data_IF_719559117713
#
_entry.id   IF_719559117713
#
_cell.length_a   1.000
_cell.length_b   1.000
_cell.length_c   1.000
_cell.angle_alpha   90.00
_cell.angle_beta   90.00
_cell.angle_gamma   90.00
#
_symmetry.space_group_name_H-M   'P 1'
#
loop_
_entity.id
_entity.type
_entity.pdbx_description
1 polymer ?
#
# COMPACT_ATOMS: atom_id res chain seq x y z
N UNK A 1 -31.83 -21.98 -11.08
CA UNK A 1 -30.87 -21.16 -10.09
C UNK A 1 -30.36 -21.37 -8.70
N UNK A 2 -29.48 -22.70 -8.39
CA UNK A 2 -29.18 -23.09 -6.85
C UNK A 2 -28.64 -22.33 -6.71
N UNK A 3 -29.00 -21.63 -5.08
CA UNK A 3 -28.52 -20.50 -4.63
C UNK A 3 -27.21 -21.52 -3.81
N UNK A 4 -25.85 -21.35 -3.43
CA UNK A 4 -25.17 -21.25 -3.08
C UNK A 4 -25.23 -21.28 -1.55
N UNK A 5 -25.17 -22.28 -0.69
CA UNK A 5 -25.70 -21.95 0.86
C UNK A 5 -24.28 -22.01 1.09
N UNK A 6 -24.74 -20.79 2.56
CA UNK A 6 -23.01 -21.02 3.56
C UNK A 6 -22.30 -21.94 3.81
N UNK A 7 -22.93 -23.29 3.63
CA UNK A 7 -21.96 -24.03 3.79
C UNK A 7 -21.05 -24.39 2.92
N UNK A 8 -21.80 -23.90 1.52
CA UNK A 8 -20.48 -24.51 0.50
C UNK A 8 -19.30 -23.31 0.41
N UNK A 9 -19.86 -21.90 1.06
CA UNK A 9 -18.52 -20.78 1.25
C UNK A 9 -17.59 -21.36 2.11
N UNK A 10 -17.67 -22.32 3.36
CA UNK A 10 -16.95 -22.36 4.47
C UNK A 10 -15.99 -23.70 3.85
N UNK A 11 -16.41 -24.41 2.85
CA UNK A 11 -15.78 -25.51 2.64
C UNK A 11 -14.41 -25.35 1.46
N UNK A 12 -13.95 -24.13 0.90
CA UNK A 12 -13.01 -23.80 -0.20
C UNK A 12 -11.63 -23.76 0.25
N UNK A 13 -10.81 -24.40 -0.53
CA UNK A 13 -9.94 -24.87 0.59
C UNK A 13 -8.56 -24.13 0.25
N UNK A 14 -7.89 -23.42 1.49
CA UNK A 14 -7.32 -22.01 0.94
C UNK A 14 -6.10 -22.38 -0.21
N UNK A 15 -6.29 -21.66 -1.29
CA UNK A 15 -5.59 -21.57 -2.45
C UNK A 15 -3.79 -21.00 -1.84
N UNK A 16 -2.95 -22.36 -2.47
CA UNK A 16 -1.79 -21.83 -2.97
C UNK A 16 -1.39 -21.04 -3.19
N UNK A 17 -0.22 -20.14 -2.93
CA UNK A 17 0.33 -19.30 -3.96
C UNK A 17 0.10 -19.62 -5.42
N UNK A 18 0.37 -20.70 -6.05
CA UNK A 18 -0.21 -21.21 -7.68
C UNK A 18 -2.28 -20.70 -7.57
N UNK A 19 -2.66 -21.15 -6.72
CA UNK A 19 -4.08 -21.27 -7.33
C UNK A 19 -4.42 -18.85 -7.06
N UNK A 20 -3.86 -18.66 -5.98
CA UNK A 20 -4.00 -16.87 -6.05
C UNK A 20 -3.41 -16.50 -7.19
N UNK A 21 -2.20 -17.07 -8.23
CA UNK A 21 -1.72 -16.79 -8.96
C UNK A 21 -2.59 -16.88 -10.16
N UNK A 22 -2.98 -18.10 -10.46
CA UNK A 22 -4.22 -18.73 -11.37
C UNK A 22 -5.29 -18.06 -11.70
N UNK A 23 -6.14 -17.68 -10.89
CA UNK A 23 -7.11 -16.78 -10.84
C UNK A 23 -7.69 -15.60 -11.44
N UNK A 24 -6.67 -14.97 -12.26
CA UNK A 24 -6.96 -13.67 -12.60
C UNK A 24 -6.88 -12.51 -11.71
N UNK A 25 -6.50 -13.11 -10.32
CA UNK A 25 -5.70 -12.30 -9.32
C UNK A 25 -4.02 -11.07 -9.88
N UNK A 26 -3.72 -12.17 -10.23
CA UNK A 26 -2.03 -11.57 -11.16
C UNK A 26 -2.23 -10.77 -12.30
N UNK A 27 -3.40 -10.90 -12.86
CA UNK A 27 -2.85 -9.70 -14.06
C UNK A 27 -2.37 -8.22 -13.29
N UNK A 28 -2.14 -8.51 -12.05
CA UNK A 28 -2.21 -6.74 -11.48
C UNK A 28 -0.73 -7.22 -10.69
N UNK A 29 -0.82 -8.24 -10.67
CA UNK A 29 0.63 -8.06 -9.19
C UNK A 29 2.13 -9.08 -9.53
N UNK A 30 2.84 -9.21 -9.84
CA UNK A 30 3.85 -9.71 -10.40
C UNK A 30 4.10 -10.75 -9.72
N UNK A 31 4.32 -12.05 -10.11
CA UNK A 31 4.31 -13.19 -9.02
C UNK A 31 5.19 -12.34 -7.99
N UNK A 32 6.55 -12.43 -8.37
CA UNK A 32 7.87 -11.94 -7.32
C UNK A 32 7.04 -10.90 -6.33
N UNK A 33 6.04 -10.62 -6.67
CA UNK A 33 5.60 -8.76 -5.36
C UNK A 33 4.26 -9.69 -4.78
N UNK A 34 4.02 -11.17 -4.72
CA UNK A 34 2.74 -11.63 -4.13
C UNK A 34 3.35 -12.02 -2.93
N UNK A 35 3.53 -11.78 -1.70
CA UNK A 35 3.51 -11.82 -0.50
C UNK A 35 2.53 -12.74 0.63
N UNK A 36 1.40 -12.75 -0.74
CA UNK A 36 0.14 -13.37 0.93
C UNK A 36 0.26 -14.63 0.49
N UNK A 37 0.07 -15.92 1.17
CA UNK A 37 -0.06 -17.48 1.20
C UNK A 37 -1.14 -17.64 1.78
N UNK A 38 -1.86 -18.88 1.77
CA UNK A 38 -2.74 -19.21 2.45
C UNK A 38 -4.01 -18.94 3.33
N UNK A 39 -4.74 -18.31 2.70
CA UNK A 39 -5.82 -16.95 2.95
C UNK A 39 -6.88 -18.40 3.10
N UNK A 40 -7.52 -17.91 4.54
CA UNK A 40 -8.69 -18.84 4.66
C UNK A 40 -9.54 -18.05 5.67
N UNK A 41 -10.59 -18.12 5.20
CA UNK A 41 -11.70 -17.78 6.03
C UNK A 41 -12.19 -18.90 8.09
N UNK A 42 -11.69 -17.86 8.87
CA UNK A 42 -11.74 -18.40 10.14
C UNK A 42 -13.31 -17.89 10.85
N UNK A 43 -14.53 -17.05 10.35
CA UNK A 43 -15.77 -16.85 10.44
C UNK A 43 -16.30 -15.90 9.42
N UNK A 44 -17.14 -15.79 9.88
CA UNK A 44 -18.04 -14.93 8.58
C UNK A 44 -17.35 -13.55 8.05
N UNK A 45 -16.81 -13.17 8.67
CA UNK A 45 -15.85 -11.72 8.21
C UNK A 45 -14.45 -12.03 9.13
N UNK A 46 -13.84 -12.76 9.25
CA UNK A 46 -12.76 -13.44 9.96
C UNK A 46 -12.07 -14.27 8.75
N UNK A 47 -10.82 -13.94 8.97
CA UNK A 47 -9.69 -14.26 8.00
C UNK A 47 -8.58 -14.60 8.65
N UNK A 48 -8.06 -15.63 8.71
CA UNK A 48 -6.31 -16.42 8.68
C UNK A 48 -5.56 -16.11 7.35
N UNK A 49 -4.31 -15.29 7.54
CA UNK A 49 -3.49 -15.56 6.13
C UNK A 49 -2.10 -15.74 6.90
N UNK A 50 -1.48 -16.22 6.02
CA UNK A 50 0.20 -15.78 5.97
C UNK A 50 0.89 -15.37 4.52
N UNK A 51 1.59 -14.32 5.40
CA UNK A 51 2.21 -13.61 4.48
C UNK A 51 3.79 -13.94 4.27
N UNK A 52 4.53 -13.72 3.29
CA UNK A 52 6.05 -14.17 3.55
C UNK A 52 6.76 -12.97 3.07
N UNK A 53 7.82 -12.26 4.20
CA UNK A 53 8.07 -11.09 3.66
C UNK A 53 9.43 -11.45 3.36
N UNK A 54 10.05 -11.36 1.76
CA UNK A 54 11.17 -11.23 1.54
C UNK A 54 12.41 -10.55 1.93
N UNK A 55 13.25 -11.18 2.61
CA UNK A 55 14.98 -10.77 2.77
C UNK A 55 15.51 -9.39 2.67
N UNK A 56 15.06 -9.66 0.98
CA UNK A 56 15.60 -8.67 0.18
C UNK A 56 14.35 -8.40 -0.74
N UNK A 57 14.29 -6.93 -0.97
CA UNK A 57 13.80 -6.06 -2.24
C UNK A 57 14.46 -4.90 -2.33
N UNK A 58 14.70 -5.10 -3.63
CA UNK A 58 15.66 -3.62 -4.06
C UNK A 58 14.88 -2.17 -3.38
N UNK A 59 12.91 -2.06 -3.49
CA UNK A 59 12.40 -1.24 -3.02
C UNK A 59 12.45 -0.97 -1.32
N UNK A 60 13.11 -1.96 -0.93
CA UNK A 60 13.02 -2.48 0.96
C UNK A 60 13.94 -2.69 1.53
N UNK A 61 14.95 -2.97 0.32
CA UNK A 61 16.60 -3.23 0.79
C UNK A 61 17.37 -2.10 1.39
N UNK A 62 16.70 -1.28 2.53
CA UNK A 62 17.46 -0.27 3.38
C UNK A 62 18.03 -0.68 4.61
N UNK A 63 18.35 -2.29 4.78
CA UNK A 63 19.11 -2.47 5.54
C UNK A 63 20.60 -1.55 5.64
N UNK A 64 20.51 -0.46 6.56
CA UNK A 64 21.90 0.13 6.70
C UNK A 64 22.70 -0.96 7.52
N UNK A 65 23.77 -1.15 7.18
CA UNK A 65 24.76 -2.28 7.97
C UNK A 65 24.06 -2.35 9.41
N UNK A 66 23.89 -3.28 9.65
CA UNK A 66 23.44 -3.58 11.02
C UNK A 66 21.84 -3.47 11.43
N UNK A 67 21.05 -2.85 10.71
CA UNK A 67 19.38 -3.42 11.06
C UNK A 67 19.22 -4.42 10.26
N UNK A 68 18.76 -5.30 11.18
CA UNK A 68 17.72 -6.52 10.95
C UNK A 68 15.93 -5.99 10.48
N UNK A 69 15.88 -5.05 10.31
CA UNK A 69 14.52 -4.55 10.45
C UNK A 69 13.81 -4.59 8.88
N UNK A 70 12.51 -5.21 9.07
CA UNK A 70 11.81 -4.57 7.56
C UNK A 70 11.09 -3.54 7.55
N UNK A 71 11.14 -3.40 6.03
CA UNK A 71 10.73 -2.13 5.72
C UNK A 71 9.42 -1.45 6.11
N UNK A 72 8.46 -0.84 6.63
CA UNK A 72 7.43 -1.03 7.06
C UNK A 72 6.16 -1.09 6.02
N UNK A 73 6.66 -0.30 4.50
CA UNK A 73 6.51 -0.32 3.41
C UNK A 73 5.13 -2.37 3.21
N UNK A 74 6.12 -3.13 3.98
CA UNK A 74 5.86 -4.51 4.09
C UNK A 74 4.31 -4.69 4.56
N UNK A 75 4.04 -3.60 5.45
CA UNK A 75 2.98 -3.83 5.89
C UNK A 75 1.38 -3.41 5.44
N UNK A 76 2.23 -1.79 4.66
CA UNK A 76 0.84 -1.77 3.98
C UNK A 76 0.52 -2.49 3.13
N UNK A 77 1.89 -3.21 1.89
CA UNK A 77 1.72 -4.09 1.06
C UNK A 77 1.07 -5.23 1.09
N UNK A 78 0.83 -5.89 2.57
CA UNK A 78 0.47 -6.97 3.23
C UNK A 78 -1.09 -6.57 3.33
N UNK A 79 -1.66 -5.21 3.69
CA UNK A 79 -3.30 -4.93 3.77
C UNK A 79 -3.43 -4.53 2.27
N UNK A 80 -2.82 -4.12 1.33
CA UNK A 80 -3.70 -3.86 0.11
C UNK A 80 -3.61 -5.19 -0.73
N UNK A 81 -2.72 -6.13 -0.35
CA UNK A 81 -2.89 -7.34 -1.32
C UNK A 81 -4.15 -8.18 -0.50
N UNK A 82 -4.23 -7.85 0.79
CA UNK A 82 -5.46 -8.62 1.39
C UNK A 82 -6.69 -7.93 1.51
N UNK A 83 -6.78 -6.50 1.02
CA UNK A 83 -7.76 -5.67 0.39
C UNK A 83 -8.26 -5.30 -0.95
N UNK A 84 -7.46 -6.44 -1.77
CA UNK A 84 -7.87 -7.12 -3.16
C UNK A 84 -8.20 -8.10 -3.06
N UNK A 85 -7.49 -9.10 -2.18
CA UNK A 85 -8.11 -10.30 -2.38
C UNK A 85 -9.21 -10.79 -1.78
N UNK A 86 -9.72 -10.46 -0.67
CA UNK A 86 -11.01 -10.61 -0.01
C UNK A 86 -11.86 -10.23 -0.61
N UNK A 87 -12.34 -8.91 -1.46
CA UNK A 87 -13.11 -8.49 -1.94
C UNK A 87 -13.40 -9.27 -3.06
N UNK A 88 -12.05 -9.91 -4.19
CA UNK A 88 -12.79 -10.48 -5.36
C UNK A 88 -12.96 -12.17 -5.25
N UNK A 89 -12.58 -12.81 -3.79
CA UNK A 89 -12.50 -14.20 -3.86
C UNK A 89 -13.75 -14.24 -3.20
N UNK A 90 -13.56 -13.80 -1.49
CA UNK A 90 -14.90 -14.02 -0.45
C UNK A 90 -15.91 -13.33 -0.83
N UNK A 91 -16.05 -12.14 -1.18
CA UNK A 91 -17.47 -10.98 -1.37
C UNK A 91 -18.00 -10.86 -2.72
N UNK A 92 -17.71 -11.97 -3.39
CA UNK A 92 -17.90 -11.65 -5.09
C UNK A 92 -17.69 -10.34 -5.88
N UNK A 93 -17.11 -9.77 -5.45
CA UNK A 93 -16.50 -8.52 -6.26
C UNK A 93 -16.37 -8.89 -7.75
N UNK A 94 -16.62 -8.52 -8.60
CA UNK A 94 -16.03 -8.55 -9.88
C UNK A 94 -14.59 -8.80 -10.88
N UNK A 95 -14.17 -9.61 -11.14
CA UNK A 95 -12.47 -9.67 -11.29
C UNK A 95 -12.09 -8.18 -11.71
N UNK A 96 -12.97 -7.75 -12.43
CA UNK A 96 -12.94 -6.81 -13.79
C UNK A 96 -12.70 -4.98 -12.86
N UNK A 97 -13.15 -5.35 -11.62
CA UNK A 97 -13.48 -4.05 -10.59
C UNK A 97 -11.88 -3.29 -10.39
N UNK A 98 -12.17 -1.65 -10.24
CA UNK A 98 -10.99 -0.99 -9.27
C UNK A 98 -11.16 -1.25 -8.14
N UNK A 99 -10.11 -1.72 -7.65
CA UNK A 99 -9.98 -1.18 -5.93
C UNK A 99 -9.32 0.18 -5.57
N UNK A 100 -9.90 0.76 -5.01
CA UNK A 100 -8.83 1.79 -4.46
C UNK A 100 -9.04 1.77 -2.92
N UNK A 101 -7.73 2.41 -2.40
CA UNK A 101 -7.45 2.19 -1.19
C UNK A 101 -7.86 4.18 -0.70
N UNK A 102 -9.14 4.16 -0.18
CA UNK A 102 -9.14 5.49 0.60
C UNK A 102 -8.74 5.82 1.76
N UNK A 103 -8.55 5.13 3.08
CA UNK A 103 -7.79 5.24 3.96
C UNK A 103 -6.44 3.93 4.45
N UNK A 104 -5.08 4.14 4.80
CA UNK A 104 -4.30 3.67 5.30
C UNK A 104 -4.31 3.98 6.43
N UNK A 105 -3.80 3.18 7.77
CA UNK A 105 -2.94 3.50 8.71
C UNK A 105 -2.19 1.83 9.32
N UNK A 106 -1.25 2.04 9.91
CA UNK A 106 -0.49 1.17 10.70
C UNK A 106 0.55 1.65 12.21
N UNK A 107 0.29 0.91 12.45
CA UNK A 107 1.28 1.05 13.91
C UNK A 107 2.25 -0.09 14.32
N UNK A 108 3.76 0.67 14.46
CA UNK A 108 4.05 -0.31 14.72
C UNK A 108 4.89 -0.78 16.05
N UNK A 109 4.62 -1.83 16.73
CA UNK A 109 4.72 -1.61 18.39
C UNK A 109 6.01 -1.58 18.91
N UNK A 110 6.03 -0.78 19.87
CA UNK A 110 7.84 -0.07 20.53
C UNK A 110 8.65 -1.42 20.71
N UNK A 111 9.82 -1.46 19.90
CA UNK A 111 10.73 -2.80 20.27
C UNK A 111 10.03 -4.06 19.60
N UNK A 112 9.32 -4.32 19.13
CA UNK A 112 8.65 -5.61 18.38
C UNK A 112 9.11 -5.49 16.67
N UNK A 113 10.20 -6.16 16.38
CA UNK A 113 10.97 -6.10 15.26
C UNK A 113 10.43 -7.61 14.67
N UNK A 114 9.81 -7.66 13.50
CA UNK A 114 10.35 -8.84 12.98
C UNK A 114 11.48 -9.27 12.14
N UNK A 115 12.47 -8.80 13.02
CA UNK A 115 14.07 -9.25 12.61
C UNK A 115 13.40 -10.55 11.38
N UNK A 116 14.30 -10.58 9.84
CA UNK A 116 14.57 -11.22 8.90
C UNK A 116 15.27 -11.92 9.45
N UNK A 117 14.95 -13.56 9.12
CA UNK A 117 16.22 -14.57 9.19
C UNK A 117 17.27 -14.31 8.58
N UNK A 118 17.84 -14.67 8.81
CA UNK A 118 19.70 -14.04 8.18
C UNK A 118 19.85 -14.51 7.37
N UNK A 119 18.99 -15.90 7.23
CA UNK A 119 19.59 -17.07 5.91
C UNK A 119 17.72 -16.96 4.98
N UNK A 120 16.49 -16.18 5.32
CA UNK A 120 15.67 -16.71 4.98
C UNK A 120 14.20 -15.35 5.23
N UNK A 121 13.85 -14.98 4.28
CA UNK A 121 12.45 -14.50 4.90
C UNK A 121 11.63 -14.58 5.86
N UNK A 122 11.08 -13.87 6.57
CA UNK A 122 10.10 -13.99 7.40
C UNK A 122 8.44 -14.16 7.25
N UNK A 123 8.21 -15.55 7.93
CA UNK A 123 6.73 -15.94 7.68
C UNK A 123 5.78 -15.12 8.57
N UNK A 124 5.07 -14.09 8.38
CA UNK A 124 4.04 -12.97 9.14
C UNK A 124 2.46 -14.19 8.93
N UNK A 125 2.03 -14.00 10.52
CA UNK A 125 0.78 -14.73 10.67
C UNK A 125 -0.15 -13.32 10.18
N UNK A 126 -0.79 -13.85 9.87
CA UNK A 126 -2.24 -11.82 9.40
C UNK A 126 -3.65 -12.73 10.28
N UNK A 127 -3.91 -12.30 11.26
CA UNK A 127 -5.05 -12.12 11.70
C UNK A 127 -6.32 -11.10 11.35
N UNK A 128 -7.19 -11.01 10.24
CA UNK A 128 -8.08 -10.08 9.65
C UNK A 128 -9.25 -10.04 9.58
N UNK A 129 -9.73 -9.38 10.07
CA UNK A 129 -11.21 -9.16 10.44
C UNK A 129 -12.17 -7.92 9.25
N UNK A 130 -12.55 -8.15 8.63
CA UNK A 130 -13.45 -7.44 7.58
C UNK A 130 -14.78 -6.87 8.18
N UNK A 131 -15.00 -5.86 7.71
CA UNK A 131 -16.11 -5.03 7.79
C UNK A 131 -16.66 -4.71 6.50
N UNK A 132 -17.63 -5.07 6.04
CA UNK A 132 -18.26 -4.70 5.15
C UNK A 132 -19.18 -3.37 4.66
N UNK A 133 -18.68 -2.84 6.10
CA UNK A 133 -18.97 -1.11 6.07
C UNK A 133 -20.47 -1.17 7.01
N UNK A 134 -20.67 -0.26 7.49
CA UNK A 134 -21.43 0.34 8.10
C UNK A 134 -22.76 1.21 6.79
N UNK A 135 -22.32 1.12 6.00
CA UNK A 135 -23.12 1.33 4.20
C UNK A 135 -24.07 0.60 3.81
N UNK A 136 -24.71 -0.70 5.08
CA UNK A 136 -26.22 -1.05 4.50
C UNK A 136 -26.09 -1.58 3.43
N UNK A 137 -24.86 -2.01 2.32
CA UNK A 137 -25.52 -2.58 1.43
C UNK A 137 -25.45 -4.37 1.19
N UNK A 138 -26.73 -4.57 0.66
CA UNK A 138 -26.95 -5.72 0.71
C UNK A 138 -25.43 -6.70 -0.44
N UNK A 139 -25.07 -8.10 0.09
CA UNK A 139 -24.16 -8.52 -0.49
C UNK A 139 -23.54 -8.57 -1.86
N UNK A 140 -25.25 -8.51 -3.03
CA UNK A 140 -24.68 -8.58 -4.14
C UNK A 140 -23.74 -7.00 -4.75
N UNK A 141 -23.38 -6.32 -3.85
CA UNK A 141 -23.14 -4.53 -4.01
C UNK A 141 -21.89 -4.47 -3.14
N UNK A 142 -21.21 -5.23 -2.71
CA UNK A 142 -20.28 -4.79 -2.15
C UNK A 142 -19.30 -3.51 -2.80
N UNK A 143 -19.31 -2.40 -1.76
CA UNK A 143 -18.50 -0.83 -2.70
C UNK A 143 -17.54 -0.40 -1.42
N UNK A 144 -17.90 -1.02 -0.64
CA UNK A 144 -16.35 -0.38 0.09
C UNK A 144 -15.90 -1.67 1.42
N UNK A 145 -14.71 -1.81 1.63
CA UNK A 145 -14.38 -2.86 2.83
C UNK A 145 -13.37 -2.54 3.49
N UNK A 146 -14.03 -2.41 4.73
CA UNK A 146 -12.74 -1.83 5.63
C UNK A 146 -11.93 -3.43 6.00
N UNK A 147 -10.98 -3.00 6.57
CA UNK A 147 -10.41 -4.36 7.28
C UNK A 147 -8.95 -3.82 8.76
N UNK A 148 -9.13 -4.59 9.14
CA UNK A 148 -8.18 -4.33 10.05
C UNK A 148 -7.48 -5.65 10.44
N UNK A 149 -6.27 -5.55 10.41
CA UNK A 149 -4.99 -6.40 10.47
C UNK A 149 -3.90 -6.73 11.71
N UNK A 150 -4.18 -7.61 12.31
CA UNK A 150 -2.98 -7.78 13.49
C UNK A 150 -2.05 -8.84 12.43
N UNK A 151 -0.67 -8.33 12.74
CA UNK A 151 0.55 -9.04 12.30
C UNK A 151 1.50 -9.43 13.45
N UNK A 152 1.92 -10.45 12.80
CA UNK A 152 2.48 -11.60 14.07
C UNK A 152 3.67 -12.34 13.44
N UNK A 153 4.87 -12.44 14.13
CA UNK A 153 5.91 -13.18 13.39
C UNK A 153 7.04 -14.11 14.85
N UNK A 154 6.61 -15.23 14.76
CA UNK A 154 7.49 -16.09 16.20
C UNK A 154 6.27 -15.94 16.98
N UNK A 155 5.05 -16.10 16.71
CA UNK A 155 4.37 -15.97 17.70
C UNK A 155 3.69 -14.40 18.50
N UNK A 156 4.57 -13.39 18.17
CA UNK A 156 4.77 -12.31 19.02
C UNK A 156 3.62 -11.11 17.64
N UNK A 157 2.76 -10.72 18.08
CA UNK A 157 2.03 -9.25 17.39
C UNK A 157 3.30 -8.34 17.66
N UNK A 158 3.55 -7.54 16.24
CA UNK A 158 4.44 -6.78 16.35
C UNK A 158 3.99 -5.60 15.50
N UNK A 159 2.78 -6.19 14.66
CA UNK A 159 2.15 -4.14 14.36
C UNK A 159 0.83 -4.49 13.87
N UNK A 160 -0.09 -3.87 13.88
CA UNK A 160 -1.30 -3.56 13.45
C UNK A 160 -1.58 -2.71 11.95
N UNK A 161 -2.25 -2.83 11.41
CA UNK A 161 -2.63 -2.33 9.96
C UNK A 161 -4.38 -1.94 9.85
N UNK A 162 -4.74 -1.30 9.64
CA UNK A 162 -6.46 -0.79 9.06
C UNK A 162 -6.26 0.07 7.75
N UNK A 163 -7.14 -0.11 7.26
CA UNK A 163 -8.03 0.88 6.11
C UNK A 163 -8.95 0.19 5.50
N UNK A 164 -9.54 1.45 4.30
CA UNK A 164 -10.81 1.18 3.42
C UNK A 164 -10.09 1.41 2.21
N UNK A 165 -10.96 -0.29 1.74
CA UNK A 165 -10.22 0.43 0.31
C UNK A 165 -12.25 0.17 -0.57
N UNK A 166 -12.21 0.86 -1.60
CA UNK A 166 -13.78 1.14 -2.60
C UNK A 166 -13.63 0.65 -3.87
N UNK A 167 -14.48 -0.47 -4.33
CA UNK A 167 -14.33 -1.25 -4.94
C UNK A 167 -15.57 -0.45 -6.04
N UNK A 168 -14.82 -0.48 -7.34
CA UNK A 168 -15.73 0.32 -8.65
C UNK A 168 -15.59 -0.45 -9.95
N UNK A 169 -16.79 -0.53 -10.40
CA UNK A 169 -16.97 -1.53 -11.53
C UNK A 169 -15.95 -0.58 -12.26
N UNK A 170 -15.77 -1.01 -13.54
CA UNK A 170 -15.29 0.18 -14.85
C UNK A 170 -15.58 1.09 -14.83
N UNK A 171 -17.14 1.16 -15.13
CA UNK A 171 -17.71 1.97 -16.30
C UNK A 171 -18.00 2.84 -14.50
N UNK A 172 -18.29 2.91 -13.41
CA UNK A 172 -18.25 3.94 -12.17
C UNK A 172 -16.55 4.24 -12.20
N UNK A 173 -15.68 3.85 -12.57
CA UNK A 173 -14.40 4.20 -12.30
C UNK A 173 -14.30 5.16 -13.14
N UNK A 174 -14.44 4.80 -14.52
CA UNK A 174 -14.36 5.92 -15.67
C UNK A 174 -15.24 6.83 -15.26
N UNK A 175 -16.63 6.82 -14.86
CA UNK A 175 -17.41 7.74 -14.35
C UNK A 175 -16.61 9.17 -13.67
N UNK A 176 -16.03 8.26 -12.22
CA UNK A 176 -15.00 9.11 -11.30
C UNK A 176 -13.96 9.98 -12.24
N UNK A 177 -13.32 9.64 -13.09
CA UNK A 177 -11.99 9.97 -13.48
C UNK A 177 -12.53 11.13 -14.56
N UNK A 178 -14.00 10.47 -15.32
CA UNK A 178 -13.88 11.97 -16.09
C UNK A 178 -14.80 13.16 -15.37
N UNK A 179 -14.98 12.80 -14.36
CA UNK A 179 -15.78 14.16 -13.51
C UNK A 179 -14.71 14.74 -13.17
N UNK A 180 -13.38 14.67 -13.40
CA UNK A 180 -12.20 15.43 -12.79
C UNK A 180 -11.56 15.43 -14.42
N UNK A 181 -11.43 16.22 -15.13
CA UNK A 181 -10.79 16.29 -16.22
C UNK A 181 -9.28 17.04 -15.79
N UNK A 182 -8.35 15.39 -16.01
CA UNK A 182 -7.13 15.43 -15.80
C UNK A 182 -6.38 16.82 -16.21
N UNK A 183 -5.75 16.98 -15.46
CA UNK A 183 -4.87 18.20 -14.73
C UNK A 183 -3.83 18.42 -16.06
N UNK A 184 -4.45 19.15 -17.13
CA UNK A 184 -3.97 19.11 -18.47
C UNK A 184 -3.25 20.24 -17.99
N UNK A 185 -1.73 20.09 -18.32
CA UNK A 185 -0.76 21.40 -18.59
C UNK A 185 0.55 20.67 -18.43
N UNK A 186 1.74 19.94 -18.83
CA UNK A 186 2.85 19.98 -18.13
C UNK A 186 3.12 21.12 -17.35
N UNK A 187 3.71 20.86 -16.44
CA UNK A 187 4.75 21.64 -15.10
C UNK A 187 5.71 21.52 -15.87
N UNK A 188 6.63 22.02 -16.70
CA UNK A 188 7.83 22.00 -17.26
C UNK A 188 8.98 22.22 -16.67
N UNK A 189 8.59 22.02 -15.04
CA UNK A 189 9.31 22.29 -13.86
C UNK A 189 10.13 20.98 -13.78
N UNK A 190 11.78 21.73 -14.24
CA UNK A 190 12.80 21.49 -14.16
C UNK A 190 13.47 20.02 -13.18
N UNK A 191 12.65 18.80 -12.97
CA UNK A 191 13.27 18.55 -12.08
C UNK A 191 14.61 17.60 -11.27
N UNK A 192 15.21 17.90 -10.87
CA UNK A 192 16.66 17.11 -10.16
C UNK A 192 16.87 16.09 -9.14
N UNK A 193 17.20 14.73 -9.78
CA UNK A 193 16.89 13.62 -9.07
C UNK A 193 17.54 13.34 -7.71
N UNK A 194 17.30 13.19 -6.68
CA UNK A 194 17.64 13.11 -5.29
C UNK A 194 18.47 12.13 -5.25
N UNK A 195 19.64 11.97 -4.37
CA UNK A 195 20.63 11.07 -4.55
C UNK A 195 20.24 10.04 -3.91
N UNK A 196 19.68 8.79 -4.27
CA UNK A 196 19.42 7.77 -3.30
C UNK A 196 19.81 7.51 -1.98
N UNK A 197 21.04 7.65 -1.34
CA UNK A 197 21.88 7.50 -0.25
C UNK A 197 20.94 9.17 0.65
N UNK A 198 20.53 10.02 0.20
CA UNK A 198 19.74 10.91 1.26
C UNK A 198 18.73 10.78 1.53
N UNK A 199 18.27 9.95 0.81
CA UNK A 199 16.02 9.43 1.32
C UNK A 199 16.14 7.82 1.20
N UNK A 200 17.83 7.17 1.77
CA UNK A 200 18.45 5.78 2.21
C UNK A 200 17.49 4.68 1.57
N UNK A 201 17.53 4.97 0.70
CA UNK A 201 17.90 3.75 -0.65
C UNK A 201 18.99 3.74 -1.40
N UNK A 202 19.10 2.44 -2.15
CA UNK A 202 20.71 1.58 -2.14
C UNK A 202 20.33 2.39 -4.34
N UNK A 203 19.07 2.49 -4.68
CA UNK A 203 19.30 2.44 -5.84
C UNK A 203 18.47 3.35 -6.14
N UNK A 204 19.16 4.46 -7.10
CA UNK A 204 18.05 5.21 -7.98
C UNK A 204 16.84 5.32 -8.67
N UNK A 205 16.41 3.98 -8.98
CA UNK A 205 14.79 3.32 -9.45
C UNK A 205 14.21 3.43 -7.99
N UNK A 206 14.78 3.22 -6.95
CA UNK A 206 13.60 3.51 -5.79
C UNK A 206 13.39 4.63 -5.06
N UNK A 207 13.91 5.35 -5.88
CA UNK A 207 14.00 7.30 -5.44
C UNK A 207 12.40 7.77 -6.07
N UNK A 208 11.73 7.76 -5.34
CA UNK A 208 10.16 9.08 -5.17
C UNK A 208 10.12 10.62 -5.25
N UNK A 209 11.08 10.98 -5.14
CA UNK A 209 11.21 12.49 -4.86
C UNK A 209 12.15 13.05 -5.62
N UNK A 210 11.95 14.45 -6.28
CA UNK A 210 13.16 15.13 -6.90
C UNK A 210 13.17 16.61 -6.12
N UNK A 211 13.60 17.10 -6.53
CA UNK A 211 13.69 18.70 -6.13
C UNK A 211 13.80 19.61 -7.55
N UNK A 212 12.90 20.61 -7.39
CA UNK A 212 12.33 21.61 -8.55
C UNK A 212 13.79 22.81 -8.10
N UNK A 213 13.42 23.16 -9.25
CA UNK A 213 14.50 24.61 -9.58
C UNK A 213 14.43 25.75 -8.06
N UNK A 214 13.40 25.34 -7.09
CA UNK A 214 13.11 26.45 -5.96
C UNK A 214 13.84 25.26 -4.68
N UNK A 215 14.27 24.38 -4.68
CA UNK A 215 14.30 23.73 -3.49
C UNK A 215 13.35 22.64 -3.15
N UNK A 216 12.14 23.01 -3.83
CA UNK A 216 10.93 21.87 -2.91
C UNK A 216 10.70 20.53 -3.55
N UNK A 217 10.72 20.04 -2.79
CA UNK A 217 10.71 18.35 -2.96
C UNK A 217 9.43 17.84 -3.37
N UNK A 218 9.43 17.38 -4.50
CA UNK A 218 8.44 16.79 -5.21
C UNK A 218 7.92 15.62 -5.64
N UNK A 219 6.82 15.05 -5.89
CA UNK A 219 6.35 13.24 -5.67
C UNK A 219 6.87 13.06 -7.42
N UNK A 220 8.29 12.47 -7.36
CA UNK A 220 8.70 12.31 -9.02
C UNK A 220 9.40 10.68 -9.19
N UNK A 221 8.71 9.66 -8.99
CA UNK A 221 9.42 8.26 -8.99
C UNK A 221 10.52 8.34 -10.21
N UNK A 222 11.49 7.73 -10.13
CA UNK A 222 12.58 7.87 -10.76
C UNK A 222 12.48 6.78 -11.89
N UNK A 223 11.52 5.87 -11.61
CA UNK A 223 11.55 4.79 -12.49
C UNK A 223 9.73 4.49 -12.37
N UNK A 224 9.30 4.57 -13.23
CA UNK A 224 7.67 4.69 -13.99
C UNK A 224 7.42 3.45 -14.36
N UNK A 225 8.38 2.74 -14.08
CA UNK A 225 8.15 0.77 -14.33
C UNK A 225 8.19 0.14 -13.52
N UNK A 226 9.02 0.47 -12.10
CA UNK A 226 8.99 0.12 -10.61
C UNK A 226 8.84 -1.49 -10.68
N UNK A 227 8.57 -2.52 -10.05
CA UNK A 227 8.19 -3.80 -9.99
C UNK A 227 7.33 -3.61 -9.01
N UNK A 228 7.52 -2.73 -7.88
CA UNK A 228 6.75 -3.01 -6.79
C UNK A 228 6.05 -1.69 -6.49
N UNK A 229 6.05 -0.23 -7.04
CA UNK A 229 5.24 0.99 -6.85
C UNK A 229 4.61 1.17 -8.54
N UNK A 230 4.45 0.74 -8.98
CA UNK A 230 3.72 0.21 -10.74
C UNK A 230 3.84 -1.03 -10.41
N UNK A 231 3.37 -2.03 -9.88
CA UNK A 231 2.84 -3.24 -10.37
C UNK A 231 2.04 -3.85 -11.55
N UNK A 232 1.22 -2.62 -12.02
CA UNK A 232 0.27 -2.70 -12.68
C UNK A 232 -0.03 -0.77 -13.34
N UNK A 233 -0.65 -1.13 -14.48
CA UNK A 233 -0.51 0.45 -15.45
C UNK A 233 -1.50 0.87 -14.37
N UNK A 234 -1.14 2.29 -14.07
CA UNK A 234 -2.54 3.20 -13.18
C UNK A 234 -1.89 4.59 -13.84
N UNK A 235 -3.59 5.17 -13.71
CA UNK A 235 -3.78 6.69 -14.14
C UNK A 235 -2.95 7.82 -13.04
N UNK A 236 -2.83 6.94 -11.90
CA UNK A 236 -2.85 7.86 -10.89
C UNK A 236 -1.63 7.86 -10.19
N UNK A 237 -1.07 8.29 -9.25
CA UNK A 237 0.42 7.82 -8.28
C UNK A 237 -1.08 7.08 -7.00
N UNK A 238 0.13 5.71 -7.16
CA UNK A 238 -0.64 4.85 -6.11
C UNK A 238 0.15 4.93 -4.75
N UNK A 239 -1.15 4.70 -3.80
CA UNK A 239 -1.22 4.93 -1.99
C UNK A 239 0.41 4.50 -1.85
N UNK A 240 1.05 3.53 -2.79
CA UNK A 240 2.13 2.89 -1.93
C UNK A 240 3.80 3.89 -2.18
N UNK A 241 3.50 4.43 -3.56
CA UNK A 241 4.22 5.95 -4.28
C UNK A 241 4.07 6.67 -3.02
N UNK A 242 3.06 7.31 -2.87
CA UNK A 242 2.82 8.28 -1.71
C UNK A 242 3.09 8.64 -0.22
N UNK A 243 3.05 7.14 0.13
CA UNK A 243 3.38 6.64 1.42
C UNK A 243 4.78 6.59 1.82
N UNK A 244 5.55 5.96 0.30
CA UNK A 244 6.96 6.09 0.51
C UNK A 244 7.56 7.22 0.17
N UNK A 245 6.72 8.15 -0.47
CA UNK A 245 7.53 9.38 -0.84
C UNK A 245 7.49 10.61 0.67
N UNK A 246 6.45 10.26 1.40
CA UNK A 246 6.13 10.78 2.81
C UNK A 246 7.61 10.71 3.51
N UNK A 247 7.91 9.48 3.40
CA UNK A 247 9.18 8.94 3.93
C UNK A 247 10.30 9.57 3.70
N UNK A 248 10.43 9.41 2.21
CA UNK A 248 11.64 9.79 1.72
C UNK A 248 11.86 11.39 1.46
N UNK A 249 10.55 12.08 1.44
CA UNK A 249 10.79 14.00 1.75
C UNK A 249 10.46 14.12 3.46
N UNK A 250 10.37 13.14 4.38
CA UNK A 250 11.06 13.35 5.68
C UNK A 250 12.32 13.43 5.94
N UNK A 251 12.98 12.00 5.46
CA UNK A 251 14.46 11.77 5.51
C UNK A 251 15.23 13.04 4.90
N UNK A 252 14.66 13.74 3.83
CA UNK A 252 14.85 14.77 2.92
C UNK A 252 15.65 16.10 4.27
N UNK A 253 14.01 15.86 4.94
CA UNK A 253 13.78 17.63 5.64
C UNK A 253 14.66 17.47 6.80
N UNK A 254 14.67 16.37 7.31
CA UNK A 254 15.25 16.07 8.52
C UNK A 254 17.14 15.37 8.68
N UNK A 255 17.72 15.49 6.79
CA UNK A 255 18.67 15.38 6.70
C UNK A 255 19.08 13.92 7.54
N UNK A 256 18.62 12.59 7.63
CA UNK A 256 18.37 11.51 8.19
C UNK A 256 17.87 10.64 7.24
N UNK A 257 18.88 9.86 6.62
CA UNK A 257 18.38 8.94 5.88
C UNK A 257 17.91 7.46 6.21
N UNK A 258 17.91 7.31 7.46
CA UNK A 258 17.86 6.00 8.25
C UNK A 258 16.51 6.18 8.47
N UNK A 259 15.74 7.41 8.15
CA UNK A 259 14.33 7.70 8.89
C UNK A 259 13.60 6.46 8.92
N UNK A 260 12.75 5.91 9.59
CA UNK A 260 12.03 5.19 9.62
C UNK A 260 10.69 5.46 9.66
N UNK A 261 9.89 5.20 9.24
CA UNK A 261 8.02 5.24 9.44
C UNK A 261 7.43 3.96 10.74
N UNK A 262 7.28 4.71 11.99
CA UNK A 262 7.05 3.82 13.20
C UNK A 262 5.46 3.70 12.86
N UNK A 263 4.87 5.06 12.57
CA UNK A 263 3.48 4.86 12.78
C UNK A 263 3.13 5.59 11.10
N UNK A 264 1.64 5.68 10.64
CA UNK A 264 1.86 5.86 9.28
C UNK A 264 0.05 6.44 9.41
N UNK A 265 -0.44 7.29 8.95
CA UNK A 265 -1.99 7.47 8.22
C UNK A 265 -2.18 8.43 7.32
N UNK A 266 -3.04 7.65 6.30
CA UNK A 266 -3.29 8.57 5.55
C UNK A 266 -4.09 8.22 4.47
N UNK A 267 -5.35 9.29 4.39
CA UNK A 267 -6.99 9.29 3.45
C UNK A 267 -6.92 9.94 2.35
N UNK A 268 -6.97 9.31 1.41
CA UNK A 268 -7.00 9.59 -0.21
C UNK A 268 -8.22 10.36 0.08
N UNK A 269 -8.13 11.95 -0.49
CA UNK A 269 -9.15 12.77 -0.78
C UNK A 269 -9.76 13.02 -2.58
N UNK A 270 -8.77 13.16 -3.09
CA UNK A 270 -8.73 12.77 -4.74
C UNK A 270 -7.55 11.66 -5.31
N UNK A 271 -7.66 11.47 -6.17
CA UNK A 271 -6.50 10.81 -7.07
C UNK A 271 -5.11 12.26 -6.86
N UNK A 272 -4.45 11.72 -6.79
CA UNK A 272 -3.06 12.17 -7.43
C UNK A 272 -2.97 12.07 -8.22
N UNK A 273 -2.52 13.12 -9.67
CA UNK A 273 -2.34 12.57 -11.23
C UNK A 273 -0.29 12.50 -10.97
N UNK A 274 0.00 11.87 -11.86
CA UNK A 274 0.87 11.62 -12.15
C UNK A 274 1.81 13.53 -12.50
N UNK A 275 1.11 14.25 -13.53
CA UNK A 275 1.79 15.40 -13.97
C UNK A 275 0.36 16.56 -13.41
N UNK A 276 0.97 17.81 -13.04
CA UNK A 276 2.08 18.22 -12.64
C UNK A 276 2.36 17.27 -11.34
N UNK A 277 4.20 17.21 -10.89
CA UNK A 277 4.39 16.12 -9.96
C UNK A 277 3.82 17.12 -8.53
N UNK A 278 3.01 16.07 -7.72
CA UNK A 278 2.64 16.38 -6.10
C UNK A 278 3.48 17.01 -5.40
N UNK A 279 3.33 18.16 -3.84
CA UNK A 279 4.44 18.39 -3.04
C UNK A 279 3.88 17.48 -1.43
N UNK A 280 4.78 17.15 -0.38
CA UNK A 280 4.36 16.69 0.50
C UNK A 280 4.59 17.89 1.57
N UNK A 281 4.21 18.35 2.24
CA UNK A 281 4.14 19.23 3.13
C UNK A 281 3.76 19.11 4.55
N UNK A 282 5.48 18.85 5.52
CA UNK A 282 4.98 18.49 6.65
C UNK A 282 4.30 19.82 7.74
N UNK A 283 3.25 19.79 7.99
CA UNK A 283 2.67 20.61 9.74
C UNK A 283 2.92 20.07 11.07
N UNK A 284 2.99 20.50 11.74
CA UNK A 284 3.65 20.40 13.30
C UNK A 284 2.82 18.68 13.27
N UNK A 285 3.91 18.41 14.33
CA UNK A 285 3.16 17.09 14.81
C UNK A 285 2.88 15.51 14.21
N UNK A 286 3.77 15.61 13.11
CA UNK A 286 3.99 14.75 12.24
C UNK A 286 2.37 14.66 10.99
N UNK A 287 1.76 15.80 10.69
CA UNK A 287 0.88 15.84 10.01
C UNK A 287 1.61 16.13 8.86
N UNK A 288 1.07 15.61 8.00
CA UNK A 288 1.05 15.92 6.05
C UNK A 288 0.42 16.28 5.15
N UNK A 289 0.27 16.70 4.16
CA UNK A 289 -0.44 17.08 2.87
C UNK A 289 0.24 16.70 2.09
N UNK A 290 -0.64 15.73 0.96
CA UNK A 290 0.24 15.91 -0.74
C UNK A 290 -0.96 16.59 -1.25
N UNK A 291 -0.11 17.54 -1.89
CA UNK A 291 -0.38 19.10 -2.69
C UNK A 291 0.02 19.01 -3.88
N UNK A 292 -1.16 19.10 -4.77
CA UNK A 292 -1.05 19.13 -6.15
C UNK A 292 -1.75 20.53 -6.83
N UNK A 293 -1.22 21.11 -7.27
CA UNK A 293 -1.65 22.43 -7.97
C UNK A 293 -2.66 23.12 -6.84
N UNK A 294 -2.17 23.18 -5.56
CA UNK A 294 -2.71 23.95 -4.43
C UNK A 294 -3.74 22.86 -3.68
N UNK A 295 -3.96 21.82 -4.38
CA UNK A 295 -5.90 21.48 -3.92
C UNK A 295 -4.50 20.26 -3.16
N UNK A 296 -5.49 19.73 -2.19
CA UNK A 296 -5.10 18.91 -1.35
C UNK A 296 -5.84 17.56 -1.91
N UNK A 297 -5.01 16.72 -2.21
CA UNK A 297 -5.18 15.24 -2.66
C UNK A 297 -4.95 14.12 -1.86
N UNK A 298 -4.21 14.47 -0.51
CA UNK A 298 -4.10 13.47 0.24
C UNK A 298 -3.72 14.19 1.47
N UNK A 299 -3.95 13.54 2.84
CA UNK A 299 -3.64 13.74 4.36
C UNK A 299 -3.85 12.44 4.87
N UNK A 300 -2.28 13.16 6.42
CA UNK A 300 -2.34 12.10 7.00
C UNK A 300 -1.35 12.46 8.11
N UNK A 301 -0.60 11.23 8.86
CA UNK A 301 0.08 11.52 10.00
C UNK A 301 1.28 10.59 9.91
N UNK A 302 2.28 10.51 10.42
CA UNK A 302 3.26 9.93 10.32
C UNK A 302 4.58 10.10 11.49
N UNK A 303 5.03 9.20 12.13
CA UNK A 303 5.70 9.12 13.51
C UNK A 303 7.10 8.61 12.52
N UNK A 304 8.33 8.75 13.02
CA UNK A 304 9.30 8.46 12.61
C UNK A 304 9.92 8.02 13.98
N UNK A 305 10.93 6.90 13.83
CA UNK A 305 11.89 6.41 14.73
C UNK A 305 13.55 6.48 13.86
N UNK A 306 14.32 6.06 14.43
CA UNK A 306 16.02 6.07 14.07
C UNK A 306 16.38 4.68 13.47
#
# INVERSE_FOLDING_TARGET
>A
MTHATDADLLADPAPNRSALAARGFVARLSRSQLLLSDVRRAGPDEFRAKAHWPRTRPAFDRCAPGTDRHDPLLIAETLRQLGIYLPLRCYGVAADSRVLIEELRFDIAPNADSAPSRYQGTEVACAATADRGALGLSADKLRNLGLKVRLSAGGHEFARVDGVARMLSPAAYRAVRNRRPGIAAADDARLTPVDPGRVGVTWPHDVLVAVDARGAVRVSPSDPNHPFFHDHPSDHMTGMVLIGAVRQTAALHANEPNLRLRKCSMRALRFTEPNPPASVEFGPDGRFEIRQRGTVTATGEAEFEL
#
